data_IF_170499844027
#
_entry.id   IF_170499844027
#
_cell.length_a   1.000
_cell.length_b   1.000
_cell.length_c   1.000
_cell.angle_alpha   90.00
_cell.angle_beta   90.00
_cell.angle_gamma   90.00
#
_symmetry.space_group_name_H-M   'P 1'
#
loop_
_entity.id
_entity.type
_entity.pdbx_description
1 polymer ?
#
# COMPACT_ATOMS: atom_id res chain seq x y z
N UNK A 1 22.60 3.19 -4.75
CA UNK A 1 21.63 4.21 -4.39
C UNK A 1 20.49 4.44 -5.96
N UNK A 2 19.71 4.20 -5.88
CA UNK A 2 18.65 4.36 -7.37
C UNK A 2 17.04 4.62 -7.29
N UNK A 3 16.41 4.90 -8.10
CA UNK A 3 15.03 5.69 -7.72
C UNK A 3 14.71 5.04 -9.30
N UNK A 4 13.46 4.43 -9.71
CA UNK A 4 12.34 3.92 -10.77
C UNK A 4 11.50 4.28 -10.54
N UNK A 5 10.32 4.54 -11.67
CA UNK A 5 8.84 4.71 -11.65
C UNK A 5 8.36 3.75 -11.50
N UNK A 6 7.51 3.38 -10.42
CA UNK A 6 6.36 2.47 -10.00
C UNK A 6 5.35 1.91 -11.47
N UNK A 7 5.62 2.63 -12.39
CA UNK A 7 4.66 2.07 -13.74
C UNK A 7 5.88 1.92 -14.66
N UNK A 8 5.92 0.71 -15.10
CA UNK A 8 6.42 -0.08 -16.16
C UNK A 8 5.67 -0.70 -16.69
N UNK A 9 6.70 -1.78 -18.21
CA UNK A 9 5.62 -2.39 -18.49
C UNK A 9 6.69 -4.00 -18.36
N UNK A 10 6.55 -5.01 -18.66
CA UNK A 10 7.48 -5.96 -19.17
C UNK A 10 8.71 -6.25 -19.38
N UNK A 11 9.47 -5.68 -20.14
CA UNK A 11 10.59 -5.24 -20.35
C UNK A 11 11.60 -4.12 -19.53
N UNK A 12 10.56 -2.85 -19.41
CA UNK A 12 11.24 -2.48 -18.38
C UNK A 12 11.24 -3.26 -16.84
N UNK A 13 10.17 -4.10 -16.37
CA UNK A 13 10.75 -4.64 -15.04
C UNK A 13 11.80 -5.40 -15.16
N UNK A 14 12.30 -6.25 -15.98
CA UNK A 14 13.75 -6.94 -16.25
C UNK A 14 14.51 -5.84 -16.30
N UNK A 15 15.06 -4.93 -16.74
CA UNK A 15 16.00 -3.66 -16.71
C UNK A 15 16.02 -3.22 -15.01
N UNK A 16 14.76 -2.99 -14.80
CA UNK A 16 14.97 -2.54 -13.43
C UNK A 16 15.31 -3.68 -12.27
N UNK A 17 15.12 -4.65 -12.33
CA UNK A 17 15.66 -5.89 -11.30
C UNK A 17 17.10 -6.12 -12.12
N UNK A 18 17.72 -5.92 -12.63
CA UNK A 18 18.84 -5.66 -12.61
C UNK A 18 19.99 -4.90 -11.85
N UNK A 19 19.30 -3.42 -12.53
CA UNK A 19 19.62 -2.17 -12.03
C UNK A 19 19.57 -2.52 -10.20
N UNK A 20 18.40 -3.00 -10.01
CA UNK A 20 18.17 -3.04 -8.25
C UNK A 20 19.52 -4.06 -8.19
N UNK A 21 19.31 -5.21 -8.85
CA UNK A 21 20.73 -6.42 -7.64
C UNK A 21 22.20 -5.47 -7.83
N UNK A 22 22.24 -4.92 -9.44
CA UNK A 22 23.54 -3.97 -9.56
C UNK A 22 23.94 -3.02 -8.64
N UNK A 23 22.56 -2.55 -7.76
CA UNK A 23 22.72 -1.39 -6.70
C UNK A 23 23.32 -1.57 -5.46
N UNK A 24 23.22 -2.91 -4.79
CA UNK A 24 23.28 -3.00 -3.97
C UNK A 24 22.59 -2.98 -2.39
N UNK A 25 21.09 -2.73 -2.86
CA UNK A 25 20.57 -1.81 -1.55
C UNK A 25 20.54 -2.67 -0.99
N UNK A 26 20.73 -2.05 0.50
CA UNK A 26 20.19 -3.05 1.81
C UNK A 26 19.03 -2.91 1.87
N UNK A 27 18.32 -1.76 1.51
CA UNK A 27 16.47 -1.54 1.37
C UNK A 27 15.50 -1.38 0.12
N UNK A 28 15.17 -1.87 0.18
CA UNK A 28 14.09 -1.37 -1.50
C UNK A 28 12.78 -1.12 -0.36
N UNK A 29 12.52 0.21 -1.43
CA UNK A 29 11.20 0.72 -0.96
C UNK A 29 9.92 0.81 -2.02
N UNK A 30 8.91 0.51 -2.21
CA UNK A 30 8.31 0.17 -3.45
C UNK A 30 7.15 1.06 -2.78
N UNK A 31 6.62 1.70 -4.29
CA UNK A 31 5.17 2.43 -3.64
C UNK A 31 4.23 2.34 -5.14
N UNK A 32 3.56 1.18 -5.19
CA UNK A 32 3.31 0.57 -6.70
C UNK A 32 1.45 0.28 -5.77
N UNK A 33 1.06 0.83 -4.90
CA UNK A 33 -0.03 1.00 -4.41
C UNK A 33 -0.19 -0.89 -3.50
N UNK A 34 -1.24 -0.41 -2.80
CA UNK A 34 -1.36 -1.18 -2.20
C UNK A 34 -1.85 -2.93 -2.96
N UNK A 35 -1.94 -4.20 -2.68
CA UNK A 35 -2.07 -5.35 -3.34
C UNK A 35 -1.04 -5.72 -3.96
N UNK A 36 -0.73 -4.77 -5.16
CA UNK A 36 -0.02 -4.80 -6.23
C UNK A 36 1.36 -5.07 -5.97
N UNK A 37 2.11 -3.75 -4.82
CA UNK A 37 2.96 -4.17 -4.29
C UNK A 37 3.63 -5.24 -3.36
N UNK A 38 3.28 -5.97 -2.77
CA UNK A 38 2.99 -6.84 -1.80
C UNK A 38 3.24 -8.17 -2.82
N UNK A 39 2.11 -8.65 -3.74
CA UNK A 39 2.87 -9.56 -4.56
C UNK A 39 3.91 -9.22 -5.45
N UNK A 40 4.34 -8.12 -5.80
CA UNK A 40 5.86 -7.94 -6.74
C UNK A 40 6.57 -8.14 -6.00
N UNK A 41 6.79 -7.22 -4.45
CA UNK A 41 7.36 -8.04 -3.67
C UNK A 41 8.21 -9.73 -3.30
N UNK A 42 6.68 -10.07 -3.10
CA UNK A 42 6.77 -11.61 -3.14
C UNK A 42 7.45 -12.12 -4.38
N UNK A 43 7.48 -11.88 -5.51
CA UNK A 43 7.50 -12.77 -6.89
C UNK A 43 9.05 -11.90 -7.04
N UNK A 44 9.38 -11.53 -6.64
CA UNK A 44 10.93 -10.92 -6.32
C UNK A 44 11.67 -11.46 -5.26
N UNK A 45 11.59 -11.90 -4.12
CA UNK A 45 11.83 -12.26 -2.99
C UNK A 45 13.51 -12.33 -3.03
N UNK A 46 13.80 -12.85 -4.24
CA UNK A 46 15.13 -13.49 -4.56
C UNK A 46 16.17 -12.85 -5.40
N UNK A 47 15.48 -11.32 -5.37
CA UNK A 47 16.47 -10.28 -5.76
C UNK A 47 17.56 -9.90 -5.23
N UNK A 48 17.68 -10.83 -3.88
CA UNK A 48 19.25 -10.06 -2.83
C UNK A 48 19.13 -9.32 -1.90
N UNK A 49 17.98 -8.54 -1.99
CA UNK A 49 18.05 -7.14 -0.97
C UNK A 49 17.29 -7.88 0.23
N UNK A 50 18.12 -7.27 1.65
CA UNK A 50 17.83 -7.88 3.03
C UNK A 50 16.23 -7.65 3.15
N UNK A 51 15.73 -6.29 3.09
CA UNK A 51 14.71 -5.70 3.48
C UNK A 51 13.98 -5.00 2.47
N UNK A 52 12.71 -5.38 2.06
CA UNK A 52 11.66 -4.83 0.96
C UNK A 52 10.53 -4.59 1.74
N UNK A 53 10.73 -2.96 1.97
CA UNK A 53 9.08 -2.60 2.49
C UNK A 53 7.90 -1.64 1.13
N UNK A 54 6.70 -2.12 1.15
CA UNK A 54 5.79 -1.79 0.47
C UNK A 54 5.09 -0.59 1.23
N UNK A 55 5.48 1.26 1.04
CA UNK A 55 4.98 1.91 1.43
C UNK A 55 4.57 2.70 0.52
N UNK A 56 3.66 2.20 -0.61
CA UNK A 56 1.89 2.68 -0.73
C UNK A 56 2.12 3.98 -1.64
N UNK A 57 0.98 4.67 -1.51
CA UNK A 57 0.94 6.16 -1.70
C UNK A 57 1.93 7.03 -0.97
N UNK A 58 3.06 6.91 -0.21
CA UNK A 58 3.34 7.65 0.55
C UNK A 58 4.59 7.91 -0.21
N UNK A 59 5.18 7.83 -1.06
CA UNK A 59 5.45 9.11 -2.31
C UNK A 59 4.63 9.82 -2.63
N UNK A 60 3.13 10.15 -2.87
CA UNK A 60 2.65 11.07 -3.77
C UNK A 60 2.78 11.88 -2.19
N UNK A 61 2.66 11.54 -1.04
CA UNK A 61 2.80 12.67 -0.06
C UNK A 61 3.55 13.53 0.04
N UNK A 62 5.07 12.57 0.10
CA UNK A 62 6.26 13.06 0.01
C UNK A 62 6.54 14.66 -1.11
N UNK A 63 6.00 14.24 -2.11
CA UNK A 63 6.32 14.88 -3.05
C UNK A 63 5.48 16.01 -3.67
N UNK A 64 4.16 15.74 -2.58
CA UNK A 64 3.20 16.68 -2.57
C UNK A 64 2.13 16.68 -3.65
N UNK A 65 1.90 15.91 -4.30
CA UNK A 65 1.14 15.34 -5.26
C UNK A 65 -0.31 14.93 -4.33
N UNK A 66 -0.39 14.39 -3.44
CA UNK A 66 -0.97 14.49 -2.26
C UNK A 66 -1.29 14.84 -1.23
N UNK A 67 -1.84 16.36 -0.95
CA UNK A 67 -1.92 16.65 0.26
C UNK A 67 -2.96 15.75 1.22
N UNK A 68 -1.78 15.33 2.53
CA UNK A 68 -2.35 15.22 3.69
C UNK A 68 -3.87 15.81 4.45
N UNK A 69 -4.53 15.11 5.44
CA UNK A 69 -5.58 15.95 6.09
C UNK A 69 -4.76 16.90 7.41
N UNK A 70 -5.49 17.85 7.62
CA UNK A 70 -5.38 19.12 8.02
C UNK A 70 -4.58 18.51 9.57
N UNK A 71 -3.45 18.90 10.31
CA UNK A 71 -3.14 18.46 11.57
C UNK A 71 -4.44 18.42 12.70
N UNK A 72 -5.48 19.05 12.94
CA UNK A 72 -6.49 18.66 14.01
C UNK A 72 -7.05 17.43 13.49
N UNK A 73 -7.34 16.93 12.12
CA UNK A 73 -8.14 15.67 11.27
C UNK A 73 -7.23 14.59 11.97
N UNK A 74 -6.01 14.64 11.62
CA UNK A 74 -4.91 13.84 11.86
C UNK A 74 -4.59 13.42 13.22
N UNK A 75 -4.45 14.42 14.24
CA UNK A 75 -5.38 14.10 15.70
C UNK A 75 -6.07 13.70 16.48
N UNK A 76 -7.38 13.88 15.59
CA UNK A 76 -8.66 13.11 15.58
C UNK A 76 -8.13 11.07 15.20
N UNK A 77 -7.46 10.96 14.32
CA UNK A 77 -7.74 9.33 13.76
C UNK A 77 -8.81 9.48 12.80
N UNK A 78 -9.34 10.27 12.32
CA UNK A 78 -10.39 10.39 11.94
C UNK A 78 -9.45 10.94 10.23
N UNK A 79 -8.04 10.75 10.14
CA UNK A 79 -7.74 11.00 8.40
C UNK A 79 -8.49 9.90 7.75
N UNK A 80 -9.13 8.24 7.73
CA UNK A 80 -9.47 7.96 6.81
C UNK A 80 -10.67 8.14 6.39
N UNK A 81 -11.69 8.71 7.03
CA UNK A 81 -12.74 9.63 6.50
C UNK A 81 -12.73 11.00 6.09
N UNK A 82 -11.57 11.93 6.07
CA UNK A 82 -11.55 12.35 5.53
C UNK A 82 -10.93 12.35 4.26
N UNK A 83 -10.22 11.28 4.10
CA UNK A 83 -9.54 10.72 2.74
C UNK A 83 -10.76 10.06 1.94
N UNK A 84 -12.12 9.18 2.73
CA UNK A 84 -13.17 9.06 1.91
C UNK A 84 -13.90 10.00 1.02
N UNK A 85 -14.09 11.28 2.39
CA UNK A 85 -14.71 12.79 1.84
C UNK A 85 -14.23 13.24 0.12
N UNK A 86 -12.69 13.51 0.35
CA UNK A 86 -11.62 14.07 -0.76
C UNK A 86 -11.36 12.69 -1.75
N UNK A 87 -11.90 11.51 -1.77
CA UNK A 87 -11.51 10.79 -2.71
C UNK A 87 -12.54 9.73 -2.59
N UNK A 88 -14.08 9.78 -3.33
CA UNK A 88 -14.91 9.00 -3.02
C UNK A 88 -14.88 8.12 -3.82
N UNK A 89 -13.85 8.14 -5.17
CA UNK A 89 -13.81 6.47 -5.60
C UNK A 89 -13.18 5.47 -4.98
N UNK A 90 -12.22 5.82 -3.74
CA UNK A 90 -11.64 4.41 -2.40
C UNK A 90 -13.12 4.48 -1.43
N UNK A 91 -14.08 4.93 -2.28
CA UNK A 91 -15.33 4.39 -1.16
C UNK A 91 -15.42 2.73 -1.14
N UNK A 92 -15.70 2.67 -2.28
CA UNK A 92 -15.92 1.16 -2.63
C UNK A 92 -14.78 0.14 -1.77
N UNK A 93 -13.62 0.66 -1.26
CA UNK A 93 -13.16 -0.63 -0.65
C UNK A 93 -13.13 -0.27 1.11
N UNK A 94 -14.11 0.61 1.48
CA UNK A 94 -14.45 0.95 2.62
C UNK A 94 -15.62 0.06 3.01
N UNK A 95 -16.68 -0.27 2.02
CA UNK A 95 -17.78 -1.52 1.92
C UNK A 95 -17.89 -2.62 2.35
N UNK A 96 -16.17 -3.61 2.00
CA UNK A 96 -15.71 -4.47 2.27
C UNK A 96 -15.10 -4.49 3.67
N UNK A 97 -14.34 -3.37 4.03
CA UNK A 97 -14.14 -3.42 5.17
C UNK A 97 -16.02 -3.44 6.91
N UNK A 98 -16.69 -2.57 6.25
CA UNK A 98 -18.13 -3.12 6.97
C UNK A 98 -18.70 -4.10 6.81
N UNK A 99 -18.74 -4.78 5.36
CA UNK A 99 -19.03 -6.13 5.02
C UNK A 99 -18.39 -7.20 5.93
N UNK A 100 -16.95 -7.12 5.71
CA UNK A 100 -16.36 -8.22 7.17
C UNK A 100 -16.24 -7.86 8.36
N UNK A 101 -17.04 -6.48 8.93
CA UNK A 101 -16.96 -6.30 10.13
C UNK A 101 -18.39 -7.04 10.54
N UNK A 102 -19.39 -6.59 9.89
CA UNK A 102 -20.49 -7.65 10.24
C UNK A 102 -20.76 -8.96 9.98
N UNK A 103 -19.79 -9.63 9.15
CA UNK A 103 -19.58 -11.35 9.29
C UNK A 103 -19.24 -11.43 10.58
N UNK A 104 -17.77 -10.72 11.06
CA UNK A 104 -17.06 -11.32 11.86
C UNK A 104 -18.45 -10.58 13.37
N UNK A 105 -19.08 -9.88 13.35
CA UNK A 105 -19.78 -9.75 14.27
C UNK A 105 -21.06 -11.09 14.35
N UNK A 106 -21.94 -11.59 13.52
CA UNK A 106 -22.84 -12.29 13.02
C UNK A 106 -22.31 -13.63 13.77
N UNK A 107 -20.88 -14.01 12.78
CA UNK A 107 -20.57 -15.23 13.42
C UNK A 107 -20.29 -15.06 14.98
N UNK A 108 -19.63 -14.44 15.70
CA UNK A 108 -20.14 -14.27 16.63
C UNK A 108 -21.06 -14.80 17.61
N UNK A 109 -22.00 -14.45 17.31
CA UNK A 109 -23.32 -14.84 17.78
C UNK A 109 -24.07 -16.08 17.38
N UNK A 110 -23.72 -16.74 16.47
CA UNK A 110 -23.56 -18.20 16.53
C UNK A 110 -22.76 -19.40 17.07
N UNK A 111 -21.31 -18.80 17.41
CA UNK A 111 -20.87 -19.46 18.45
C UNK A 111 -20.47 -19.29 19.36
N UNK A 112 -21.62 -18.61 20.10
CA UNK A 112 -22.26 -18.19 22.01
C UNK A 112 -23.08 -19.10 22.01
N UNK A 113 -23.76 -20.02 21.16
CA UNK A 113 -25.12 -20.37 21.06
C UNK A 113 -25.38 -21.85 20.89
N UNK A 114 -23.98 -22.65 21.07
CA UNK A 114 -23.40 -23.70 21.15
C UNK A 114 -23.22 -24.39 22.32
#
# INVERSE_FOLDING_TARGET
VGFHSGYFDAAEEVHMIQEIRAAHADILLVGMGGGAQEKWIWHHRDMGIPIAIGVGGTFDVWSGLVRRAPRFVQKTGTEWLYRLVVQPSRVRRVGSIFYFMFRVLAHRRTASRS
#
